data_IF_000453137445
#
_entry.id   IF_000453137445
#
_cell.length_a   1.000
_cell.length_b   1.000
_cell.length_c   1.000
_cell.angle_alpha   90.00
_cell.angle_beta   90.00
_cell.angle_gamma   90.00
#
_symmetry.space_group_name_H-M   'P 1'
#
loop_
_entity.id
_entity.type
_entity.pdbx_description
1 polymer ?
#
# COMPACT_ATOMS: atom_id res chain seq x y z
N UNK A 1 7.32 -23.35 -38.78
CA UNK A 1 7.18 -22.14 -38.24
C UNK A 1 5.38 -21.94 -38.26
N UNK A 2 4.86 -21.88 -37.14
CA UNK A 2 3.70 -21.11 -37.01
C UNK A 2 3.76 -21.19 -35.13
N UNK A 3 4.89 -19.73 -34.73
CA UNK A 3 4.79 -19.66 -33.20
C UNK A 3 3.94 -19.03 -33.18
N UNK A 4 2.53 -19.86 -32.69
CA UNK A 4 1.11 -19.13 -32.33
C UNK A 4 1.72 -18.26 -30.80
N UNK A 5 2.19 -17.04 -30.38
CA UNK A 5 2.21 -16.22 -30.08
C UNK A 5 1.06 -15.76 -29.54
N UNK A 6 0.42 -16.49 -28.51
CA UNK A 6 -0.84 -15.85 -27.73
C UNK A 6 -0.54 -15.16 -26.65
N UNK A 7 0.11 -13.76 -27.78
CA UNK A 7 0.11 -12.43 -26.78
C UNK A 7 -1.77 -11.74 -26.81
N UNK A 8 -1.95 -12.37 -25.83
CA UNK A 8 -3.52 -12.04 -26.01
C UNK A 8 -3.80 -11.44 -24.53
N UNK A 9 -3.43 -10.05 -24.11
CA UNK A 9 -3.68 -9.39 -22.55
C UNK A 9 -3.14 -8.18 -22.36
N UNK A 10 -2.61 -7.47 -23.70
CA UNK A 10 -2.27 -6.11 -22.86
C UNK A 10 -3.57 -5.02 -23.63
N UNK A 11 -4.12 -4.61 -22.24
CA UNK A 11 -4.84 -3.53 -22.68
C UNK A 11 -5.49 -3.06 -21.36
N UNK A 12 -6.15 -3.47 -20.40
CA UNK A 12 -7.18 -3.32 -19.99
C UNK A 12 -6.28 -3.95 -18.21
N UNK A 13 -5.33 -2.86 -17.44
CA UNK A 13 -4.92 -3.18 -15.99
C UNK A 13 -6.63 -3.77 -15.60
N UNK A 14 -6.55 -5.21 -15.17
CA UNK A 14 -7.64 -5.61 -14.68
C UNK A 14 -7.38 -5.65 -13.46
N UNK A 15 -8.07 -5.12 -12.85
CA UNK A 15 -7.73 -3.97 -11.25
C UNK A 15 -8.88 -5.40 -10.35
N UNK A 16 -8.00 -6.62 -10.08
CA UNK A 16 -8.11 -7.77 -9.74
C UNK A 16 -7.50 -7.79 -8.09
N UNK A 17 -8.20 -8.50 -7.57
CA UNK A 17 -7.52 -8.55 -5.79
C UNK A 17 -6.02 -8.95 -6.13
N UNK A 18 -5.49 -9.63 -6.73
CA UNK A 18 -4.13 -10.31 -6.86
C UNK A 18 -3.10 -8.89 -7.28
N UNK A 19 -3.44 -8.23 -8.14
CA UNK A 19 -3.18 -6.73 -8.50
C UNK A 19 -2.63 -6.41 -7.06
N UNK A 20 -3.26 -6.16 -6.37
CA UNK A 20 -3.84 -4.89 -4.98
C UNK A 20 -3.00 -5.82 -4.07
N UNK A 21 -3.11 -6.94 -3.79
CA UNK A 21 -2.39 -8.24 -3.43
C UNK A 21 -0.73 -7.80 -3.63
N UNK A 22 -0.24 -7.94 -5.04
CA UNK A 22 1.25 -7.24 -5.69
C UNK A 22 1.68 -6.05 -4.87
N UNK A 23 0.47 -5.04 -5.28
CA UNK A 23 0.93 -3.52 -5.15
C UNK A 23 0.93 -3.61 -3.39
N UNK A 24 0.29 -4.38 -2.61
CA UNK A 24 0.69 -4.53 -0.75
C UNK A 24 1.76 -4.98 -0.70
N UNK A 25 2.70 -5.99 -1.64
CA UNK A 25 3.82 -6.81 -1.12
C UNK A 25 4.71 -5.58 -1.40
N UNK A 26 4.83 -5.08 -2.81
CA UNK A 26 5.69 -4.41 -3.36
C UNK A 26 5.67 -2.89 -2.30
N UNK A 27 4.88 -2.56 -1.99
CA UNK A 27 5.21 -1.30 -0.66
C UNK A 27 5.78 -1.26 0.30
N UNK A 28 6.22 -3.00 0.59
CA UNK A 28 7.86 -3.51 1.70
C UNK A 28 8.83 -3.16 1.63
N UNK A 29 9.07 -2.93 0.09
CA UNK A 29 10.35 -2.70 -0.64
C UNK A 29 10.58 -1.25 -1.05
N UNK A 30 9.52 -0.26 -1.03
CA UNK A 30 9.13 1.00 -1.30
C UNK A 30 9.51 2.00 0.03
N UNK A 31 9.90 2.95 -0.30
CA UNK A 31 10.27 4.51 0.87
C UNK A 31 9.05 4.90 1.34
N UNK A 32 8.98 5.07 2.26
CA UNK A 32 7.80 5.36 3.02
C UNK A 32 6.88 6.60 2.44
N UNK A 33 7.18 7.26 1.58
CA UNK A 33 6.16 8.37 1.11
C UNK A 33 5.53 7.79 -0.51
N UNK A 34 6.26 6.89 -1.05
CA UNK A 34 5.97 5.86 -2.06
C UNK A 34 5.23 5.00 -2.01
N UNK A 35 5.10 3.89 -0.63
CA UNK A 35 4.92 2.88 -0.34
C UNK A 35 3.06 3.76 0.16
N UNK A 36 3.22 4.39 0.76
CA UNK A 36 1.60 5.29 0.73
C UNK A 36 1.09 5.44 -0.41
N UNK A 37 1.67 6.35 -1.45
CA UNK A 37 1.17 6.57 -2.82
C UNK A 37 0.61 5.17 -3.06
N UNK A 38 0.96 3.94 -3.30
CA UNK A 38 0.74 3.02 -3.73
C UNK A 38 -0.01 1.91 -2.92
N UNK A 39 0.11 2.44 -1.53
CA UNK A 39 -0.60 1.75 -1.09
C UNK A 39 -2.35 2.50 -1.02
N UNK A 40 -2.89 3.63 -1.47
CA UNK A 40 -3.74 4.40 -1.53
C UNK A 40 -4.41 4.12 -2.92
N UNK A 41 -3.53 4.31 -3.81
CA UNK A 41 -4.02 3.33 -5.08
C UNK A 41 -4.69 1.96 -4.96
N UNK A 42 -3.97 1.03 -4.26
CA UNK A 42 -4.58 -0.28 -4.14
C UNK A 42 -6.35 -0.04 -3.75
N UNK A 43 -6.22 1.01 -2.40
CA UNK A 43 -7.41 1.24 -2.06
C UNK A 43 -8.51 1.73 -2.71
N UNK A 44 -8.09 2.79 -3.40
CA UNK A 44 -9.13 3.17 -4.56
C UNK A 44 -9.52 1.76 -5.55
N UNK A 45 -9.09 1.19 -5.79
CA UNK A 45 -8.65 0.12 -6.77
C UNK A 45 -9.97 -1.25 -5.66
N UNK A 46 -9.73 -1.26 -4.63
CA UNK A 46 -10.22 -2.51 -4.57
C UNK A 46 -11.65 -1.79 -3.92
N UNK A 47 -12.25 -0.41 -3.97
CA UNK A 47 -13.08 -0.14 -3.68
C UNK A 47 -14.02 0.23 -5.37
N UNK A 48 -13.43 0.21 -6.21
CA UNK A 48 -13.86 -0.01 -7.76
C UNK A 48 -14.51 -1.64 -8.02
N UNK A 49 -13.65 -2.25 -7.33
CA UNK A 49 -13.90 -3.50 -7.32
C UNK A 49 -15.40 -4.25 -6.35
N UNK A 50 -15.72 -3.45 -5.42
CA UNK A 50 -16.56 -3.63 -4.10
C UNK A 50 -18.31 -4.17 -4.91
N UNK A 51 -18.45 -3.86 -5.93
CA UNK A 51 -19.58 -4.15 -6.93
C UNK A 51 -19.80 -5.17 -7.46
N UNK A 52 -18.67 -6.19 -8.03
CA UNK A 52 -18.31 -6.59 -9.17
C UNK A 52 -18.49 -8.29 -8.08
N UNK A 53 -19.77 -8.99 -8.30
CA UNK A 53 -20.17 -10.46 -8.42
C UNK A 53 -18.70 -11.42 -8.42
N UNK A 54 -17.79 -11.74 -9.52
CA UNK A 54 -17.14 -12.17 -9.09
C UNK A 54 -16.07 -12.38 -8.01
N UNK A 55 -15.71 -11.13 -7.36
CA UNK A 55 -14.67 -10.26 -6.55
C UNK A 55 -15.34 -11.56 -5.17
N UNK A 56 -14.34 -11.77 -4.72
CA UNK A 56 -14.26 -12.10 -3.15
C UNK A 56 -14.17 -11.68 -2.60
N UNK A 57 -15.42 -11.27 -1.72
CA UNK A 57 -15.91 -10.38 -0.90
C UNK A 57 -14.97 -10.48 0.92
N UNK A 58 -15.02 -12.00 1.04
CA UNK A 58 -14.35 -12.34 2.29
C UNK A 58 -12.38 -11.83 1.42
N UNK A 59 -11.96 -12.11 0.71
CA UNK A 59 -10.34 -11.86 0.14
C UNK A 59 -10.37 -9.97 -0.04
N UNK A 60 -11.27 -9.72 -0.85
CA UNK A 60 -11.51 -8.35 -0.32
C UNK A 60 -11.32 -7.23 1.27
N UNK A 61 -11.94 -7.58 1.46
CA UNK A 61 -12.33 -7.08 2.89
C UNK A 61 -10.90 -7.57 3.83
N UNK A 62 -10.61 -8.77 3.52
CA UNK A 62 -8.81 -9.43 4.61
C UNK A 62 -7.85 -8.14 3.70
N UNK A 63 -7.77 -8.00 2.29
CA UNK A 63 -7.47 -6.84 1.42
C UNK A 63 -7.68 -5.74 2.26
N UNK A 64 -8.50 -5.24 2.82
CA UNK A 64 -8.59 -3.59 2.57
C UNK A 64 -8.59 -3.47 4.06
N UNK A 65 -8.25 -4.23 5.48
CA UNK A 65 -7.88 -4.34 6.67
C UNK A 65 -6.23 -4.45 6.63
N UNK A 66 -5.51 -5.18 5.66
CA UNK A 66 -4.07 -4.93 5.31
C UNK A 66 -3.63 -3.92 4.95
N UNK A 67 -4.19 -3.13 3.95
CA UNK A 67 -3.75 -2.13 3.56
C UNK A 67 -4.18 -0.68 4.52
N UNK A 68 -5.25 -1.20 5.06
CA UNK A 68 -5.17 0.17 6.04
C UNK A 68 -4.16 -0.11 7.80
N UNK A 69 -3.68 -1.34 7.93
CA UNK A 69 -3.02 -1.94 8.55
C UNK A 69 -1.59 -0.94 8.42
N UNK A 70 -1.00 -1.85 6.73
CA UNK A 70 0.31 -1.27 6.39
C UNK A 70 -0.07 0.44 6.36
N UNK A 71 -0.38 1.05 5.64
CA UNK A 71 -0.20 2.55 5.90
C UNK A 71 -0.42 3.28 7.20
N UNK A 72 -1.10 2.87 7.92
CA UNK A 72 -0.79 3.17 9.29
C UNK A 72 0.59 2.84 10.17
N UNK A 73 1.39 1.49 9.68
CA UNK A 73 2.27 1.44 9.97
C UNK A 73 3.51 2.10 9.69
N UNK A 74 3.38 2.63 8.46
CA UNK A 74 4.38 3.41 7.83
C UNK A 74 4.28 4.81 8.11
N UNK A 75 3.13 5.27 8.41
CA UNK A 75 2.80 6.60 8.71
C UNK A 75 3.44 7.03 10.32
N UNK A 76 3.15 6.00 10.55
CA UNK A 76 3.88 5.66 12.14
C UNK A 76 5.00 5.89 12.40
N UNK A 77 5.62 4.62 11.25
CA UNK A 77 7.39 4.63 11.56
C UNK A 77 7.87 5.94 10.58
N UNK A 78 7.28 6.77 9.83
CA UNK A 78 7.98 7.67 9.23
C UNK A 78 7.94 9.07 9.96
N UNK A 79 6.50 9.13 11.18
CA UNK A 79 6.31 10.22 11.76
C UNK A 79 7.51 9.95 13.41
N UNK A 80 7.84 8.82 13.66
CA UNK A 80 9.02 8.34 14.63
C UNK A 80 10.22 8.18 14.23
N UNK A 81 10.78 8.14 12.83
CA UNK A 81 11.81 8.03 12.21
C UNK A 81 12.71 9.54 11.90
N UNK A 82 11.17 10.16 11.09
CA UNK A 82 11.66 11.35 10.42
C UNK A 82 11.56 12.38 11.66
N UNK A 83 11.11 11.97 13.22
CA UNK A 83 10.44 12.84 14.51
C UNK A 83 12.12 12.68 15.13
N UNK A 84 13.01 11.95 15.04
CA UNK A 84 13.77 11.87 16.28
C UNK A 84 15.05 12.58 15.80
N UNK A 85 15.01 13.96 15.24
CA UNK A 85 16.14 14.93 15.16
C UNK A 85 15.36 16.10 15.81
N UNK A 86 14.43 16.43 16.08
CA UNK A 86 13.82 18.06 16.65
C UNK A 86 13.07 17.86 17.59
N UNK A 87 13.55 16.75 18.64
CA UNK A 87 12.46 16.64 19.91
C UNK A 87 13.98 16.20 21.26
N UNK A 88 14.60 16.33 21.19
CA UNK A 88 15.88 16.77 22.05
C UNK A 88 14.88 18.04 22.54
N UNK A 89 14.40 18.00 23.21
CA UNK A 89 14.30 19.35 24.03
C UNK A 89 15.06 19.27 25.23
N UNK A 90 16.63 19.42 25.16
CA UNK A 90 17.41 19.99 26.06
C UNK A 90 16.80 20.64 27.15
N UNK A 91 16.34 19.83 28.23
CA UNK A 91 15.53 20.66 29.16
C UNK A 91 17.59 20.96 30.21
N UNK A 92 18.20 21.47 29.68
CA UNK A 92 19.25 22.61 30.14
C UNK A 92 19.29 24.02 29.85
N UNK A 93 18.07 23.82 30.99
CA UNK A 93 18.48 25.32 32.14
C UNK A 93 17.96 25.56 33.19
N UNK A 94 19.31 25.46 34.09
CA UNK A 94 18.90 26.47 35.23
C UNK A 94 18.74 25.84 36.97
N UNK A 95 20.29 25.84 36.93
CA UNK A 95 20.43 25.03 38.37
C UNK A 95 19.48 26.17 39.64
N UNK A 96 19.39 26.32 40.70
CA UNK A 96 20.30 25.80 41.86
C UNK A 96 20.57 24.88 42.24
#
# INVERSE_FOLDING_TARGET
>A
MDDSVSDEGDGAEDVDLDSIEADLDRATDLEAAEAIEVLREAKGDLEAVRGDPAVDTGRREELENRLDQRIREIDERDAYDGGLGASMNPEDDEAP
#
